data_IF_447181461119
#
_entry.id   IF_447181461119
#
_cell.length_a   1.000
_cell.length_b   1.000
_cell.length_c   1.000
_cell.angle_alpha   90.00
_cell.angle_beta   90.00
_cell.angle_gamma   90.00
#
_symmetry.space_group_name_H-M   'P 1'
#
loop_
_entity.id
_entity.type
_entity.pdbx_description
1 polymer ?
#
# COMPACT_ATOMS: atom_id res chain seq x y z
N UNK A 1 18.49 -0.48 -14.94
CA UNK A 1 18.11 -1.97 -15.75
C UNK A 1 16.68 -1.88 -14.58
N UNK A 2 15.71 -2.41 -14.68
CA UNK A 2 14.26 -2.80 -13.75
C UNK A 2 14.83 -4.02 -13.55
N UNK A 3 14.71 -4.74 -12.25
CA UNK A 3 14.91 -5.73 -11.87
C UNK A 3 13.69 -6.65 -11.97
N UNK A 4 14.10 -8.26 -12.35
CA UNK A 4 13.51 -8.91 -13.01
C UNK A 4 12.31 -9.58 -11.45
N UNK A 5 11.53 -10.28 -11.60
CA UNK A 5 11.03 -11.21 -10.12
C UNK A 5 11.95 -12.12 -9.22
N UNK A 6 12.97 -12.92 -10.75
CA UNK A 6 13.97 -13.88 -9.62
C UNK A 6 15.08 -13.33 -9.52
N UNK A 7 15.13 -12.19 -9.22
CA UNK A 7 16.23 -11.01 -9.14
C UNK A 7 15.56 -10.45 -7.52
N UNK A 8 14.56 -10.05 -7.54
CA UNK A 8 13.81 -9.52 -6.28
C UNK A 8 13.92 -10.49 -5.17
N UNK A 9 13.30 -12.07 -5.81
CA UNK A 9 12.90 -13.16 -5.06
C UNK A 9 14.40 -13.73 -4.72
N UNK A 10 15.44 -13.72 -4.91
CA UNK A 10 16.72 -13.92 -4.68
C UNK A 10 17.50 -13.41 -3.74
N UNK A 11 17.48 -11.98 -3.77
CA UNK A 11 17.56 -11.19 -2.92
C UNK A 11 16.79 -11.07 -1.50
N UNK A 12 15.30 -10.99 -1.86
CA UNK A 12 14.41 -11.41 -0.46
C UNK A 12 14.65 -12.53 0.03
N UNK A 13 15.39 -13.64 -0.29
CA UNK A 13 15.57 -14.69 0.41
C UNK A 13 16.21 -14.87 1.37
N UNK A 14 16.93 -13.71 1.19
CA UNK A 14 18.55 -13.34 2.18
C UNK A 14 17.71 -12.86 3.79
N UNK A 15 16.51 -12.45 3.88
CA UNK A 15 15.58 -11.53 4.83
C UNK A 15 14.77 -12.07 5.51
N UNK A 16 14.86 -11.51 6.92
CA UNK A 16 13.89 -12.09 7.85
C UNK A 16 12.71 -11.74 7.21
N UNK A 17 11.55 -13.04 7.05
CA UNK A 17 10.14 -12.51 6.75
C UNK A 17 10.01 -11.90 5.18
N UNK A 18 10.36 -12.96 3.93
CA UNK A 18 10.46 -12.21 2.90
C UNK A 18 9.44 -11.59 1.91
N UNK A 19 7.98 -12.46 2.51
CA UNK A 19 7.15 -11.95 1.29
C UNK A 19 6.66 -10.70 1.58
N UNK A 20 6.29 -10.14 2.69
CA UNK A 20 5.84 -8.69 2.93
C UNK A 20 6.89 -7.25 2.12
N UNK A 21 8.35 -7.51 2.45
CA UNK A 21 8.98 -6.64 1.39
C UNK A 21 9.19 -7.07 0.23
N UNK A 22 9.12 -8.51 -0.34
CA UNK A 22 9.30 -8.82 -2.14
C UNK A 22 7.98 -8.14 -2.44
N UNK A 23 6.97 -8.56 -1.78
CA UNK A 23 5.56 -7.64 -2.39
C UNK A 23 5.52 -6.22 -2.43
N UNK A 24 6.25 -5.59 -1.71
CA UNK A 24 6.16 -4.14 -1.78
C UNK A 24 7.02 -3.64 -2.77
N UNK A 25 8.60 -4.24 -2.99
CA UNK A 25 9.54 -4.20 -4.19
C UNK A 25 8.68 -4.61 -5.80
N UNK A 26 8.44 -5.32 -5.77
CA UNK A 26 7.35 -5.81 -6.92
C UNK A 26 5.96 -4.74 -6.91
N UNK A 27 5.38 -4.59 -6.04
CA UNK A 27 4.45 -3.57 -6.18
C UNK A 27 4.93 -1.95 -6.58
N UNK A 28 5.60 -1.59 -5.90
CA UNK A 28 6.60 -0.10 -6.55
C UNK A 28 7.26 -0.39 -7.95
N UNK A 29 7.93 -1.33 -7.92
CA UNK A 29 8.62 -1.34 -9.58
C UNK A 29 7.29 -1.33 -10.63
N UNK A 30 6.14 -2.38 -10.47
CA UNK A 30 5.43 -2.03 -11.22
C UNK A 30 3.65 -1.29 -10.96
N UNK A 31 3.55 -0.80 -10.05
CA UNK A 31 2.12 -0.13 -10.11
C UNK A 31 1.56 -1.03 -9.40
N UNK A 32 1.23 -2.14 -9.58
CA UNK A 32 0.13 -3.96 -8.77
C UNK A 32 1.10 -5.03 -8.88
N UNK A 33 0.16 -5.46 -8.07
CA UNK A 33 1.02 -6.66 -7.89
C UNK A 33 -0.08 -8.23 -9.19
N UNK A 34 0.36 -8.06 -10.25
CA UNK A 34 0.23 -9.25 -10.94
C UNK A 34 -0.03 -10.21 -10.93
N UNK A 35 -1.15 -11.54 -12.12
CA UNK A 35 -0.88 -12.87 -11.34
C UNK A 35 0.27 -13.30 -11.36
N UNK A 36 1.19 -13.19 -13.04
CA UNK A 36 1.99 -13.73 -13.54
C UNK A 36 3.27 -13.11 -11.76
N UNK A 37 3.56 -11.96 -11.45
CA UNK A 37 4.07 -11.99 -10.75
C UNK A 37 3.94 -12.43 -9.34
N UNK A 38 2.82 -13.17 -8.93
CA UNK A 38 2.37 -13.59 -8.07
C UNK A 38 2.70 -15.50 -7.64
N UNK A 39 2.50 -15.61 -9.11
CA UNK A 39 3.04 -17.20 -9.45
C UNK A 39 4.49 -17.22 -9.48
N UNK A 40 5.65 -16.25 -9.29
CA UNK A 40 6.78 -16.11 -9.16
C UNK A 40 7.10 -16.35 -7.71
N UNK A 41 6.62 -15.26 -7.16
CA UNK A 41 6.48 -15.05 -5.83
C UNK A 41 6.16 -16.60 -5.15
N UNK A 42 5.07 -17.47 -5.69
CA UNK A 42 4.77 -18.06 -5.02
C UNK A 42 5.75 -19.76 -5.14
N UNK A 43 6.50 -19.77 -6.40
CA UNK A 43 7.76 -20.58 -6.59
C UNK A 43 8.27 -20.47 -5.83
N UNK A 44 9.00 -19.07 -5.57
CA UNK A 44 10.71 -18.61 -4.93
C UNK A 44 10.12 -19.17 -3.47
N UNK A 45 9.39 -18.50 -2.78
CA UNK A 45 8.93 -18.61 -1.57
C UNK A 45 8.40 -20.30 -1.05
N UNK A 46 8.04 -20.70 -2.27
CA UNK A 46 7.08 -21.90 -1.64
C UNK A 46 6.22 -21.78 -0.83
N UNK A 47 5.12 -20.95 -1.22
CA UNK A 47 4.12 -20.51 -0.83
C UNK A 47 2.59 -20.89 -1.70
N UNK A 48 2.03 -21.62 -0.63
CA UNK A 48 0.75 -21.46 -2.14
C UNK A 48 -0.30 -20.22 -2.48
N UNK A 49 -0.41 -20.50 -3.94
CA UNK A 49 -0.98 -19.30 -4.44
C UNK A 49 -2.07 -18.91 -3.87
N UNK A 50 -2.91 -19.42 -3.34
CA UNK A 50 -3.94 -19.28 -2.71
C UNK A 50 -4.07 -18.16 -1.08
N UNK A 51 -2.91 -18.57 -1.01
CA UNK A 51 -2.17 -17.79 0.39
C UNK A 51 -1.52 -16.68 -0.03
N UNK A 52 -1.48 -16.45 -0.71
CA UNK A 52 -0.57 -14.78 -1.50
C UNK A 52 -1.82 -14.15 -1.28
N UNK A 53 -2.83 -14.93 -2.54
CA UNK A 53 -3.89 -14.44 -3.13
C UNK A 53 -4.94 -13.82 -1.46
N UNK A 54 -5.19 -14.61 -0.46
CA UNK A 54 -5.77 -14.06 0.94
C UNK A 54 -4.91 -12.63 1.41
N UNK A 55 -3.34 -12.79 1.58
CA UNK A 55 -2.63 -11.62 1.75
C UNK A 55 -3.13 -10.88 1.26
N UNK A 56 -2.94 -10.41 -0.33
CA UNK A 56 -3.01 -9.11 -0.88
C UNK A 56 -4.11 -8.82 -0.94
N UNK A 57 -5.28 -9.55 -0.62
CA UNK A 57 -7.04 -9.24 -0.48
C UNK A 57 -7.11 -8.63 0.50
N UNK A 58 -5.96 -9.12 1.58
CA UNK A 58 -6.80 -8.29 3.14
C UNK A 58 -5.73 -7.13 3.36
N UNK A 59 -4.50 -6.96 2.67
CA UNK A 59 -3.84 -5.57 2.66
C UNK A 59 -4.14 -4.52 1.68
N UNK A 60 -5.16 -3.86 1.88
CA UNK A 60 -5.64 -2.56 1.11
C UNK A 60 -4.67 -1.80 0.30
N UNK A 61 -3.45 -2.07 0.73
CA UNK A 61 -1.99 -1.35 0.36
C UNK A 61 -1.63 -1.32 -1.25
N UNK A 62 -1.84 -2.79 -1.49
CA UNK A 62 -1.40 -3.28 -2.97
C UNK A 62 -3.03 -3.69 -3.72
N UNK A 63 -2.04 -2.67 -4.83
CA UNK A 63 -3.27 -2.97 -5.80
C UNK A 63 -2.95 -3.95 -6.77
N UNK A 64 -4.27 -4.61 -7.29
CA UNK A 64 -4.31 -5.98 -8.23
C UNK A 64 -4.23 -5.41 -9.74
N UNK A 65 -4.83 -4.30 -9.47
CA UNK A 65 -5.25 -3.67 -10.93
C UNK A 65 -3.80 -2.66 -11.83
N UNK A 66 -4.32 -2.54 -12.91
CA UNK A 66 -3.15 -1.80 -13.26
C UNK A 66 -3.65 -0.15 -12.74
N UNK A 67 -2.56 0.76 -12.32
CA UNK A 67 -2.87 2.04 -12.44
C UNK A 67 -3.24 1.48 -10.72
N UNK A 68 -3.54 1.13 -10.05
CA UNK A 68 -4.29 1.32 -8.27
C UNK A 68 -3.32 1.75 -7.31
N UNK A 69 -1.89 1.37 -7.80
CA UNK A 69 -0.71 1.80 -6.96
C UNK A 69 -0.95 3.54 -6.48
N UNK A 70 -0.97 4.27 -7.69
CA UNK A 70 -1.28 5.86 -7.82
C UNK A 70 -2.60 6.18 -7.78
N UNK A 71 -3.67 5.45 -8.06
CA UNK A 71 -4.97 5.54 -7.50
C UNK A 71 -5.19 6.19 -5.98
N UNK A 72 -6.65 7.20 -6.10
CA UNK A 72 -6.34 7.87 -4.46
C UNK A 72 -7.23 6.69 -4.13
N UNK A 73 -6.59 6.25 -2.59
CA UNK A 73 -7.21 5.38 -1.51
C UNK A 73 -7.50 6.87 -0.29
N UNK A 74 -8.77 6.63 -0.32
CA UNK A 74 -9.50 7.82 1.13
C UNK A 74 -10.15 6.76 2.11
N UNK A 75 -9.30 7.15 3.43
CA UNK A 75 -9.55 6.77 4.67
C UNK A 75 -11.04 7.09 4.93
N UNK A 76 -11.49 6.25 4.84
CA UNK A 76 -13.49 6.16 5.22
C UNK A 76 -13.69 5.15 6.41
N UNK A 77 -12.75 5.40 7.68
CA UNK A 77 -12.87 4.84 9.02
C UNK A 77 -13.99 6.18 9.82
N UNK A 78 -14.51 5.38 10.96
CA UNK A 78 -15.55 6.35 11.33
C UNK A 78 -15.38 7.68 11.71
N UNK A 79 -13.86 8.93 12.23
CA UNK A 79 -13.95 10.02 11.97
C UNK A 79 -13.78 10.47 11.11
N UNK A 80 -13.47 10.30 9.51
CA UNK A 80 -13.10 10.65 8.38
C UNK A 80 -14.85 10.50 7.86
N UNK A 81 -15.52 9.80 8.08
CA UNK A 81 -16.87 9.64 7.11
C UNK A 81 -17.68 10.59 8.19
N UNK A 82 -17.51 11.48 9.36
CA UNK A 82 -17.87 12.35 9.99
C UNK A 82 -17.37 13.63 9.36
N UNK A 83 -15.60 13.44 8.65
CA UNK A 83 -15.46 14.73 8.67
C UNK A 83 -16.16 14.63 6.63
N UNK A 84 -16.65 13.87 5.96
CA UNK A 84 -16.73 14.33 4.57
C UNK A 84 -15.70 13.18 3.72
N UNK A 85 -15.18 12.11 4.50
CA UNK A 85 -14.08 10.92 3.45
C UNK A 85 -15.66 11.04 2.29
N UNK A 86 -16.31 10.49 2.34
CA UNK A 86 -17.94 9.94 0.97
C UNK A 86 -17.32 11.09 -0.36
N UNK A 87 -17.41 12.25 0.49
CA UNK A 87 -17.61 13.47 -0.62
C UNK A 87 -16.24 13.83 -0.53
N UNK A 88 -15.35 13.65 -0.35
CA UNK A 88 -13.60 13.29 -0.86
C UNK A 88 -13.25 12.43 -1.92
N UNK A 89 -14.34 11.17 -1.66
CA UNK A 89 -13.56 10.17 -2.73
C UNK A 89 -14.32 10.51 -3.54
N UNK A 90 -15.94 10.77 -3.95
CA UNK A 90 -16.28 11.34 -5.02
C UNK A 90 -15.58 12.77 -5.34
N UNK A 91 -15.27 13.12 -5.24
CA UNK A 91 -14.17 14.44 -5.94
C UNK A 91 -12.92 13.74 -6.42
N UNK A 92 -12.02 13.03 -6.02
CA UNK A 92 -11.06 12.09 -6.39
C UNK A 92 -11.39 11.67 -7.80
N UNK A 93 -10.84 11.62 -8.95
CA UNK A 93 -10.57 10.65 -9.71
C UNK A 93 -10.06 9.40 -9.56
N UNK A 94 -10.86 8.22 -10.04
CA UNK A 94 -10.37 7.04 -9.40
C UNK A 94 -10.19 6.64 -8.24
N UNK A 95 -10.92 7.16 -7.68
CA UNK A 95 -10.62 7.06 -5.65
C UNK A 95 -11.10 6.06 -5.38
N UNK A 96 -10.91 5.56 -4.27
CA UNK A 96 -11.06 4.60 -3.83
C UNK A 96 -11.56 4.48 -2.07
N UNK A 97 -12.58 3.95 -1.66
CA UNK A 97 -12.45 3.84 0.07
C UNK A 97 -11.31 2.82 0.40
N UNK A 98 -10.51 3.41 1.34
CA UNK A 98 -10.06 2.12 2.58
C UNK A 98 -10.42 2.41 3.72
N UNK A 99 -10.02 1.16 4.59
CA UNK A 99 -10.21 1.44 6.05
C UNK A 99 -9.71 2.12 6.75
N UNK A 100 -9.51 2.45 8.21
CA UNK A 100 -9.05 3.35 9.15
C UNK A 100 -6.99 3.39 9.10
N UNK A 101 -6.77 4.42 8.59
CA UNK A 101 -4.84 4.59 8.23
C UNK A 101 -4.51 4.39 9.48
N UNK A 102 -5.34 5.10 10.63
CA UNK A 102 -4.92 5.27 12.12
C UNK A 102 -3.95 6.84 12.04
N UNK A 103 -3.93 7.61 10.97
CA UNK A 103 -3.69 8.94 10.77
C UNK A 103 -5.02 10.25 11.79
N UNK A 104 -5.23 9.66 12.78
CA UNK A 104 -6.68 10.70 13.44
C UNK A 104 -6.29 11.89 13.47
N UNK A 105 -4.89 12.17 14.11
CA UNK A 105 -4.72 13.48 14.14
C UNK A 105 -4.87 14.58 13.08
N UNK A 106 -4.79 14.18 11.96
CA UNK A 106 -4.97 14.60 10.67
C UNK A 106 -6.24 13.93 9.93
N UNK A 107 -7.03 14.48 10.09
CA UNK A 107 -8.63 14.21 9.03
C UNK A 107 -8.58 14.76 7.70
N UNK A 108 -8.52 14.78 6.39
CA UNK A 108 -9.25 12.57 6.30
C UNK A 108 -7.53 12.41 5.61
N UNK A 109 -7.20 11.30 5.54
CA UNK A 109 -5.84 10.94 4.92
C UNK A 109 -6.27 10.00 3.79
N UNK A 110 -5.63 10.46 2.66
CA UNK A 110 -5.18 9.95 0.94
C UNK A 110 -4.17 9.40 1.18
N UNK A 111 -3.79 7.91 0.62
CA UNK A 111 -2.67 7.47 0.14
C UNK A 111 -2.77 7.53 -1.22
N UNK A 112 -1.54 7.76 -2.19
CA UNK A 112 -1.34 7.46 -3.49
C UNK A 112 0.03 7.34 -3.50
N UNK A 113 0.53 5.90 -4.07
CA UNK A 113 1.53 5.39 -4.05
C UNK A 113 2.11 5.30 -2.93
N UNK A 114 3.37 5.72 -2.36
CA UNK A 114 4.19 5.76 -0.99
C UNK A 114 3.47 7.24 0.02
N UNK A 115 2.64 8.12 -0.58
CA UNK A 115 2.98 9.20 -0.49
C UNK A 115 1.18 9.41 0.56
N UNK A 116 1.18 10.29 1.39
CA UNK A 116 0.14 10.44 2.27
C UNK A 116 -0.15 11.80 2.32
N UNK A 117 -1.54 11.98 1.68
CA UNK A 117 -2.14 12.77 2.10
C UNK A 117 -3.05 13.67 2.77
N UNK A 118 -3.22 14.96 3.60
CA UNK A 118 -4.05 14.88 4.27
C UNK A 118 -5.14 16.14 3.89
N UNK A 119 -6.34 16.41 4.13
CA UNK A 119 -7.32 17.42 4.19
C UNK A 119 -8.59 17.04 3.71
N UNK A 120 -9.17 18.11 4.13
CA UNK A 120 -10.84 17.91 4.02
C UNK A 120 -11.79 17.87 2.70
N UNK A 121 -10.83 18.49 1.87
CA UNK A 121 -11.28 18.48 0.30
C UNK A 121 -9.98 18.30 -0.73
N UNK A 122 -10.45 18.31 -2.24
CA UNK A 122 -9.87 17.77 -3.19
C UNK A 122 -8.57 19.09 -3.22
N UNK A 123 -8.91 20.23 -2.84
CA UNK A 123 -8.00 21.65 -2.99
C UNK A 123 -7.29 21.60 -2.17
N UNK A 124 -7.89 21.11 -0.97
CA UNK A 124 -6.70 21.19 0.74
C UNK A 124 -5.89 20.00 0.88
N UNK A 125 -5.19 19.12 0.09
CA UNK A 125 -5.05 18.37 -0.02
C UNK A 125 -3.82 18.40 0.25
N UNK A 126 -2.71 18.41 1.09
CA UNK A 126 -1.61 18.97 1.86
C UNK A 126 -0.28 17.44 1.76
N UNK A 127 0.28 16.98 1.36
CA UNK A 127 1.44 15.75 1.84
C UNK A 127 1.58 15.76 3.75
N UNK A 128 1.27 15.04 4.21
CA UNK A 128 1.46 14.91 5.47
C UNK A 128 2.49 14.01 6.10
N UNK A 129 3.16 14.17 6.90
CA UNK A 129 4.40 13.86 6.87
C UNK A 129 4.12 12.60 7.89
N UNK A 130 5.04 11.48 7.42
CA UNK A 130 5.02 10.58 8.77
C UNK A 130 5.47 10.26 9.23
N UNK A 131 5.24 10.72 10.59
CA UNK A 131 6.16 10.43 12.08
C UNK A 131 6.90 8.80 11.98
N UNK A 132 8.21 9.26 11.97
CA UNK A 132 9.11 8.39 11.40
C UNK A 132 9.01 7.85 13.10
N UNK A 133 9.02 6.64 14.03
CA UNK A 133 9.85 6.22 15.07
C UNK A 133 11.28 6.74 15.00
N UNK A 134 12.09 6.94 16.00
CA UNK A 134 13.19 7.28 16.22
C UNK A 134 13.95 5.63 16.17
N UNK A 135 14.67 5.94 15.52
CA UNK A 135 15.37 4.32 15.23
C UNK A 135 16.33 3.68 16.51
N UNK A 136 15.71 2.80 16.50
CA UNK A 136 15.99 1.84 17.79
C UNK A 136 17.28 1.53 18.11
N UNK A 137 17.61 2.18 19.77
CA UNK A 137 19.15 2.74 20.27
C UNK A 137 19.60 1.15 20.88
N UNK A 138 19.63 -0.17 20.21
CA UNK A 138 20.15 -1.08 21.31
C UNK A 138 19.27 -2.54 20.52
N UNK A 139 19.88 -3.51 21.05
CA UNK A 139 19.50 -4.52 20.65
C UNK A 139 17.85 -5.47 21.06
N UNK A 140 17.18 -4.75 22.02
CA UNK A 140 15.82 -4.63 22.42
C UNK A 140 14.87 -4.19 21.67
#
# INVERSE_FOLDING_TARGET
MTPTNDELIAEAMTEEAPLLPLLHRIHERDGYLSEEALRSVSKGLRIPIADLFGTITFYHHFARDPGGFEAPRVCTGPICCLKGAHDLVAQLDGATGMPCSGRCDEPIPVIRGSQTFVGLSASQLTLGDTPVPPAKVGDY
#
